data_IF_787467248695
#
_entry.id   IF_787467248695
#
_cell.length_a   1.000
_cell.length_b   1.000
_cell.length_c   1.000
_cell.angle_alpha   90.00
_cell.angle_beta   90.00
_cell.angle_gamma   90.00
#
_symmetry.space_group_name_H-M   'P 1'
#
loop_
_entity.id
_entity.type
_entity.pdbx_description
1 polymer ?
#
# COMPACT_ATOMS: atom_id res chain seq x y z
N UNK A 1 3.29 -17.49 -13.58
CA UNK A 1 4.09 -17.86 -14.48
C UNK A 1 3.99 -16.78 -15.89
N UNK A 2 3.22 -16.31 -16.02
CA UNK A 2 3.31 -15.17 -17.18
C UNK A 2 3.33 -14.27 -16.53
N UNK A 3 3.72 -13.08 -15.54
CA UNK A 3 3.96 -11.97 -15.22
C UNK A 3 5.38 -11.68 -14.81
N UNK A 4 5.99 -12.24 -14.37
CA UNK A 4 7.92 -12.55 -13.80
C UNK A 4 8.29 -13.45 -14.85
N UNK A 5 7.78 -14.29 -14.98
CA UNK A 5 8.67 -15.22 -15.77
C UNK A 5 10.36 -15.73 -14.92
N UNK A 6 10.07 -15.87 -13.55
CA UNK A 6 11.07 -16.23 -12.70
C UNK A 6 11.80 -17.18 -13.11
N UNK A 7 11.09 -18.50 -13.47
CA UNK A 7 12.15 -19.67 -13.73
C UNK A 7 13.04 -19.53 -15.06
N UNK A 8 12.95 -17.77 -15.96
CA UNK A 8 14.03 -18.25 -17.11
C UNK A 8 15.22 -17.74 -15.89
N UNK A 9 15.35 -17.29 -14.75
CA UNK A 9 16.60 -16.60 -14.11
C UNK A 9 16.88 -17.91 -13.22
N UNK A 10 18.43 -17.95 -13.33
CA UNK A 10 19.20 -18.85 -12.61
C UNK A 10 19.73 -18.31 -11.19
N UNK A 11 18.86 -17.23 -10.74
CA UNK A 11 19.46 -17.05 -9.31
C UNK A 11 19.59 -15.51 -9.56
N UNK A 12 19.49 -14.52 -8.13
CA UNK A 12 20.03 -13.21 -7.99
C UNK A 12 21.58 -12.93 -8.80
N UNK A 13 22.30 -13.62 -9.09
CA UNK A 13 23.39 -13.30 -9.65
C UNK A 13 23.10 -13.06 -11.52
N UNK A 14 21.78 -13.87 -11.87
CA UNK A 14 21.19 -13.99 -13.12
C UNK A 14 20.15 -13.53 -13.28
N UNK A 15 19.56 -12.55 -13.17
CA UNK A 15 18.22 -11.86 -13.30
C UNK A 15 17.97 -11.81 -14.86
N UNK A 16 18.25 -12.71 -16.12
CA UNK A 16 18.24 -12.16 -16.90
C UNK A 16 17.91 -10.81 -17.75
N UNK A 17 17.51 -10.35 -18.77
CA UNK A 17 16.73 -9.08 -19.68
C UNK A 17 15.33 -8.37 -18.52
N UNK A 18 15.56 -7.14 -18.64
CA UNK A 18 14.50 -6.39 -18.66
C UNK A 18 13.33 -6.77 -19.66
N UNK A 19 11.95 -7.34 -18.67
CA UNK A 19 11.01 -7.41 -19.47
C UNK A 19 10.30 -6.72 -20.01
N UNK A 20 10.26 -6.61 -21.23
CA UNK A 20 9.42 -5.34 -22.32
C UNK A 20 8.14 -4.82 -21.92
N UNK A 21 7.46 -5.96 -21.08
CA UNK A 21 5.82 -5.38 -20.86
C UNK A 21 5.58 -4.84 -19.20
N UNK A 22 6.90 -5.42 -18.31
CA UNK A 22 6.68 -4.70 -17.25
C UNK A 22 7.42 -3.48 -17.37
N UNK A 23 9.15 -3.43 -18.14
CA UNK A 23 9.15 -2.11 -18.55
C UNK A 23 8.51 -0.87 -19.06
N UNK A 24 7.47 -1.48 -19.40
CA UNK A 24 6.24 -0.54 -20.65
C UNK A 24 5.10 -0.08 -19.34
N UNK A 25 5.30 -1.33 -18.68
CA UNK A 25 4.07 -0.56 -17.36
C UNK A 25 4.78 0.29 -16.62
N UNK A 26 6.02 -0.02 -15.93
CA UNK A 26 6.72 1.04 -15.21
C UNK A 26 6.92 2.81 -15.29
N UNK A 27 7.15 2.35 -17.40
CA UNK A 27 7.17 3.99 -18.01
C UNK A 27 6.15 4.68 -18.24
N UNK A 28 4.26 3.61 -18.18
CA UNK A 28 3.57 4.32 -18.03
C UNK A 28 3.44 5.03 -16.79
N UNK A 29 3.75 4.07 -15.51
CA UNK A 29 3.83 4.62 -14.08
C UNK A 29 4.53 5.72 -13.63
N UNK A 30 5.67 5.95 -13.74
CA UNK A 30 6.65 6.75 -14.02
C UNK A 30 5.20 8.44 -14.74
N UNK A 31 5.52 8.09 -15.89
CA UNK A 31 4.54 9.58 -16.56
C UNK A 31 3.54 9.87 -16.30
N UNK A 32 2.70 8.90 -15.58
CA UNK A 32 1.16 9.41 -14.82
C UNK A 32 1.68 10.06 -13.29
N UNK A 33 3.01 9.75 -12.70
CA UNK A 33 3.40 10.40 -11.34
C UNK A 33 3.99 11.73 -11.74
N UNK A 34 4.78 11.76 -12.80
CA UNK A 34 5.31 13.08 -13.25
C UNK A 34 4.46 14.04 -13.09
N UNK A 35 3.52 13.93 -14.25
CA UNK A 35 2.24 14.72 -14.69
C UNK A 35 1.57 15.06 -13.35
N UNK A 36 1.41 14.09 -12.15
CA UNK A 36 0.40 14.36 -11.30
C UNK A 36 0.87 15.18 -10.18
N UNK A 37 2.23 15.30 -10.33
CA UNK A 37 3.41 16.06 -9.12
C UNK A 37 3.65 17.40 -9.94
N UNK A 38 3.35 17.46 -11.31
CA UNK A 38 4.64 18.59 -11.90
C UNK A 38 4.15 19.83 -11.66
N UNK A 39 2.76 20.15 -11.53
CA UNK A 39 2.09 20.97 -11.10
C UNK A 39 2.25 21.19 -9.49
N UNK A 40 2.70 20.45 -8.74
CA UNK A 40 2.91 20.43 -7.16
C UNK A 40 1.74 20.30 -6.49
N UNK A 41 1.67 20.63 -5.23
CA UNK A 41 0.72 20.38 -4.44
C UNK A 41 -0.86 20.47 -4.89
N UNK A 42 -1.06 21.60 -5.77
CA UNK A 42 -2.43 21.72 -6.34
C UNK A 42 -3.08 20.72 -6.83
N UNK A 43 -2.28 19.82 -8.10
CA UNK A 43 -2.56 19.38 -8.81
C UNK A 43 -2.19 17.35 -7.81
N UNK A 44 -1.41 17.69 -7.01
CA UNK A 44 -1.54 16.22 -6.87
C UNK A 44 -2.47 16.01 -5.72
N UNK A 45 -2.99 17.15 -5.05
CA UNK A 45 -4.34 16.85 -4.10
C UNK A 45 -5.89 16.54 -5.14
N UNK A 46 -5.74 17.07 -6.46
CA UNK A 46 -6.79 16.87 -6.86
C UNK A 46 -6.58 15.27 -7.32
N UNK A 47 -5.36 15.40 -7.62
CA UNK A 47 -5.44 13.57 -8.31
C UNK A 47 -5.85 12.54 -6.92
N UNK A 48 -5.53 12.75 -5.49
CA UNK A 48 -5.39 12.08 -4.62
C UNK A 48 -6.87 12.00 -3.95
N UNK A 49 -8.08 12.84 -4.45
CA UNK A 49 -9.34 12.93 -4.13
C UNK A 49 -9.71 11.31 -4.64
N UNK A 50 -9.32 11.09 -6.08
CA UNK A 50 -10.12 9.85 -6.54
C UNK A 50 -8.53 8.72 -5.96
N UNK A 51 -7.23 8.41 -6.54
CA UNK A 51 -6.99 7.61 -6.03
C UNK A 51 -6.74 7.32 -4.19
N UNK A 52 -6.93 8.00 -2.98
CA UNK A 52 -6.92 7.59 -1.98
C UNK A 52 -8.74 7.28 -1.99
N UNK A 53 -9.53 7.72 -2.37
CA UNK A 53 -10.82 7.48 -2.36
C UNK A 53 -11.40 6.03 -2.87
N UNK A 54 -10.97 5.73 -4.02
CA UNK A 54 -11.58 4.55 -5.25
C UNK A 54 -11.32 3.36 -3.99
N UNK A 55 -10.03 3.25 -3.70
CA UNK A 55 -9.58 1.88 -2.50
C UNK A 55 -11.04 1.31 -0.98
N UNK A 56 -11.31 2.56 -1.10
CA UNK A 56 -12.46 2.58 -0.27
C UNK A 56 -13.59 1.75 -0.92
N UNK A 57 -13.67 2.49 -1.89
CA UNK A 57 -15.31 2.00 -2.41
C UNK A 57 -14.72 0.73 -2.93
N UNK A 58 -13.84 0.35 -3.56
CA UNK A 58 -13.49 -0.90 -3.77
C UNK A 58 -13.61 -2.05 -2.64
N UNK A 59 -12.79 -1.93 -1.22
CA UNK A 59 -12.92 -2.33 -0.92
C UNK A 59 -14.13 -2.68 0.14
N UNK A 60 -15.26 -1.41 -0.23
CA UNK A 60 -16.47 -1.69 0.16
C UNK A 60 -17.10 -3.01 -0.91
N UNK A 61 -16.88 -2.82 -2.19
CA UNK A 61 -17.86 -3.81 -2.97
C UNK A 61 -16.87 -5.06 -2.63
N UNK A 62 -16.05 -5.60 -2.01
CA UNK A 62 -15.29 -6.45 -2.31
C UNK A 62 -15.51 -7.18 -0.80
N UNK A 63 -16.01 -6.40 0.44
CA UNK A 63 -16.40 -6.66 1.33
C UNK A 63 -17.69 -7.53 1.72
N UNK A 64 -18.65 -6.50 0.81
CA UNK A 64 -20.41 -6.95 0.32
C UNK A 64 -19.77 -8.73 0.11
N UNK A 65 -19.03 -8.56 -1.30
CA UNK A 65 -19.09 -9.71 -2.25
C UNK A 65 -18.13 -10.67 -1.34
N UNK A 66 -17.59 -10.46 -0.49
CA UNK A 66 -16.63 -11.41 0.48
C UNK A 66 -17.92 -12.00 1.33
N UNK A 67 -18.97 -11.47 1.88
CA UNK A 67 -19.81 -11.93 2.84
C UNK A 67 -20.92 -12.73 2.14
N UNK A 68 -20.55 -12.40 0.89
CA UNK A 68 -21.84 -13.29 0.15
C UNK A 68 -22.08 -14.55 -0.37
N UNK A 69 -20.27 -14.70 -0.36
CA UNK A 69 -19.81 -16.09 -1.11
C UNK A 69 -19.86 -17.50 0.24
N UNK A 70 -20.09 -18.33 0.53
CA UNK A 70 -20.23 -19.66 0.65
C UNK A 70 -18.68 -20.06 1.45
N UNK A 71 -18.88 -20.04 2.72
CA UNK A 71 -17.58 -20.48 3.36
C UNK A 71 -16.87 -19.09 4.39
N UNK A 72 -17.71 -17.83 3.78
CA UNK A 72 -17.40 -17.00 4.53
C UNK A 72 -16.75 -16.42 6.13
N UNK A 73 -18.06 -17.37 6.54
CA UNK A 73 -17.61 -17.76 8.10
C UNK A 73 -16.56 -18.25 8.68
N UNK A 74 -16.70 -18.93 7.97
CA UNK A 74 -14.85 -19.75 8.68
C UNK A 74 -13.52 -18.83 8.42
N UNK A 75 -13.56 -18.00 7.29
CA UNK A 75 -12.66 -16.85 7.15
C UNK A 75 -12.60 -16.18 8.12
N UNK A 76 -13.49 -15.64 8.31
CA UNK A 76 -13.86 -14.65 9.51
C UNK A 76 -13.58 -15.55 10.85
N UNK A 77 -14.07 -16.40 11.17
CA UNK A 77 -13.81 -16.69 12.42
C UNK A 77 -12.19 -17.37 12.39
N UNK A 78 -11.47 -17.88 11.58
CA UNK A 78 -10.00 -17.88 11.28
C UNK A 78 -9.30 -16.72 11.76
N UNK A 79 -9.78 -15.85 11.18
CA UNK A 79 -9.07 -14.13 11.31
C UNK A 79 -8.82 -13.40 12.56
N UNK A 80 -9.99 -14.08 13.05
CA UNK A 80 -10.73 -13.30 14.36
C UNK A 80 -10.15 -13.77 16.25
N UNK A 81 -9.83 -15.48 15.31
CA UNK A 81 -9.35 -16.11 16.54
C UNK A 81 -7.99 -15.53 17.24
N UNK A 82 -8.23 -15.28 18.58
CA UNK A 82 -7.41 -14.78 19.58
C UNK A 82 -6.42 -15.52 19.98
N UNK A 83 -5.75 -16.06 19.88
CA UNK A 83 -4.69 -16.55 20.73
C UNK A 83 -3.63 -16.14 21.98
N UNK A 84 -4.16 -15.65 23.17
CA UNK A 84 -3.44 -15.09 23.97
C UNK A 84 -2.44 -15.59 24.73
N UNK A 85 -1.61 -16.70 24.35
CA UNK A 85 0.10 -17.09 24.37
C UNK A 85 0.94 -16.53 23.60
N UNK A 86 0.42 -16.42 22.21
CA UNK A 86 1.19 -15.74 21.86
C UNK A 86 1.38 -14.39 21.67
N UNK A 87 0.40 -13.52 22.52
CA UNK A 87 0.80 -12.23 23.06
C UNK A 87 1.99 -12.14 24.21
N UNK A 88 2.43 -12.92 24.66
CA UNK A 88 3.63 -13.08 25.57
C UNK A 88 4.77 -13.17 24.90
N UNK A 89 4.49 -13.89 23.68
CA UNK A 89 6.17 -13.62 22.67
C UNK A 89 6.52 -12.11 22.61
N UNK A 90 7.99 -12.11 22.97
CA UNK A 90 8.29 -10.66 22.13
C UNK A 90 8.41 -10.03 20.56
N UNK A 91 8.17 -11.23 19.58
CA UNK A 91 8.05 -10.82 18.25
C UNK A 91 7.23 -10.42 18.19
N UNK A 92 5.50 -10.68 18.75
CA UNK A 92 4.43 -10.30 18.56
C UNK A 92 3.93 -8.40 18.29
N UNK A 93 5.14 -8.27 19.84
CA UNK A 93 4.77 -6.78 19.82
C UNK A 93 6.18 -5.98 18.55
N UNK A 94 7.44 -6.93 18.19
CA UNK A 94 8.22 -6.14 17.26
C UNK A 94 7.28 -6.14 16.04
N UNK A 95 6.70 -7.03 15.79
CA UNK A 95 5.93 -7.01 14.68
C UNK A 95 5.09 -6.03 14.37
N UNK A 96 4.23 -5.76 15.90
CA UNK A 96 2.87 -4.86 15.92
C UNK A 96 3.65 -3.38 15.75
N UNK A 97 4.84 -3.10 16.55
CA UNK A 97 6.01 -2.08 16.29
C UNK A 97 6.03 -1.61 14.96
N UNK A 98 6.43 -2.49 14.01
CA UNK A 98 7.42 -2.57 13.31
C UNK A 98 6.14 -2.45 12.17
N UNK A 99 4.92 -3.06 12.01
CA UNK A 99 3.89 -2.71 11.63
C UNK A 99 2.64 -1.16 11.13
N UNK A 100 2.80 -0.51 12.52
CA UNK A 100 2.46 0.73 12.91
C UNK A 100 3.33 1.59 12.69
N UNK A 101 4.86 1.54 12.67
CA UNK A 101 5.81 2.27 12.25
C UNK A 101 5.89 2.83 10.70
N UNK A 102 5.79 1.14 9.80
CA UNK A 102 5.67 1.64 8.75
C UNK A 102 4.74 2.14 7.78
N UNK A 103 3.44 1.54 8.62
CA UNK A 103 2.18 1.89 7.99
C UNK A 103 1.79 3.43 8.07
N UNK A 104 2.41 3.95 9.24
CA UNK A 104 2.36 5.43 9.44
C UNK A 104 3.16 6.03 8.49
N UNK A 105 4.40 6.01 8.55
CA UNK A 105 5.64 6.69 7.40
C UNK A 105 5.76 7.52 8.09
N UNK A 106 6.05 7.28 9.79
CA UNK A 106 6.67 8.70 11.03
C UNK A 106 7.89 8.67 10.32
N UNK A 107 8.62 9.97 10.64
CA UNK A 107 10.12 9.94 10.07
C UNK A 107 10.13 10.01 9.07
N UNK A 108 9.90 9.57 7.70
CA UNK A 108 9.89 9.68 6.30
C UNK A 108 10.14 10.79 5.84
N UNK A 109 9.90 12.30 6.25
CA UNK A 109 9.86 13.30 5.86
C UNK A 109 8.73 13.86 5.29
N UNK A 110 7.49 12.47 4.34
CA UNK A 110 6.69 13.12 3.86
C UNK A 110 5.22 13.48 4.20
N UNK A 111 5.09 13.04 5.56
CA UNK A 111 4.07 14.36 6.54
C UNK A 111 4.87 15.74 6.80
N UNK A 112 6.02 15.66 6.83
CA UNK A 112 6.51 17.10 7.20
C UNK A 112 6.45 17.82 6.55
N UNK A 113 6.92 17.24 5.01
CA UNK A 113 6.28 17.85 3.80
C UNK A 113 5.12 18.72 3.23
N UNK A 114 4.35 17.46 3.70
CA UNK A 114 2.39 18.05 3.42
C UNK A 114 2.21 19.22 4.60
N UNK A 115 2.61 18.99 5.77
CA UNK A 115 2.78 19.98 6.70
C UNK A 115 2.92 21.10 6.66
N UNK A 116 4.60 21.14 5.52
CA UNK A 116 5.03 22.92 5.34
C UNK A 116 3.80 23.62 4.44
N UNK A 117 3.25 22.72 3.85
CA UNK A 117 2.09 23.56 2.77
C UNK A 117 0.85 24.13 3.48
N UNK A 118 0.69 23.98 4.98
CA UNK A 118 -0.26 24.33 5.73
C UNK A 118 -0.10 25.30 6.22
N UNK A 119 -1.33 26.08 6.51
CA UNK A 119 -1.95 27.68 7.34
C UNK A 119 -0.68 27.19 8.78
N UNK A 120 -0.12 28.35 9.05
CA UNK A 120 0.30 28.56 10.34
C UNK A 120 -0.77 28.55 11.86
N UNK A 121 -1.33 28.84 11.57
CA UNK A 121 -2.77 28.78 12.85
C UNK A 121 -3.50 27.71 12.24
N UNK A 122 -3.34 26.61 11.44
CA UNK A 122 -4.02 25.47 11.26
C UNK A 122 -4.19 24.08 12.31
N UNK A 123 -5.10 24.07 12.86
CA UNK A 123 -5.31 23.50 14.10
C UNK A 123 -4.61 21.68 13.35
N UNK A 124 -3.76 21.05 14.22
CA UNK A 124 -2.89 19.69 13.53
C UNK A 124 -2.69 18.56 14.53
N UNK A 125 -3.59 18.85 15.72
CA UNK A 125 -3.16 18.33 17.01
C UNK A 125 -5.01 17.37 16.74
#
# INVERSE_FOLDING_TARGET
RGVLHLHESSGIHDLGLPRWQLTLCLLVVVIILFFSLWKGVKTSGKVVWITATLPYVVLFVLLIHGITLPGAYSGIKAYLNIDFRRLKEATVWIDAATQIFYSLGAGFGVLIAFASYNKFDNNCY
#
